data_IF_246195970723
#
_entry.id   IF_246195970723
#
_cell.length_a   1.000
_cell.length_b   1.000
_cell.length_c   1.000
_cell.angle_alpha   90.00
_cell.angle_beta   90.00
_cell.angle_gamma   90.00
#
_symmetry.space_group_name_H-M   'P 1'
#
loop_
_entity.id
_entity.type
_entity.pdbx_description
1 polymer ?
#
# COMPACT_ATOMS: atom_id res chain seq x y z
N UNK A 1 32.03 22.16 4.81
CA UNK A 1 30.59 20.76 5.20
C UNK A 1 30.06 20.83 5.67
N UNK A 2 29.36 20.73 6.68
CA UNK A 2 28.36 20.55 8.18
C UNK A 2 28.01 19.03 7.65
N UNK A 3 28.46 18.17 8.00
CA UNK A 3 27.22 16.94 7.85
C UNK A 3 26.27 16.43 8.75
N UNK A 4 25.42 17.35 8.25
CA UNK A 4 24.34 16.80 9.40
C UNK A 4 23.58 15.63 9.25
N UNK A 5 24.03 14.94 10.38
CA UNK A 5 22.96 13.48 10.32
C UNK A 5 21.94 13.12 10.50
N UNK A 6 21.22 12.92 9.28
CA UNK A 6 19.95 12.39 9.13
C UNK A 6 19.26 10.82 10.23
N UNK A 7 18.83 12.07 11.26
CA UNK A 7 17.50 11.28 11.70
C UNK A 7 16.73 11.06 11.59
N UNK A 8 16.54 9.82 11.12
CA UNK A 8 15.10 9.47 10.33
C UNK A 8 13.79 9.24 11.77
N UNK A 9 13.20 10.31 11.62
CA UNK A 9 11.85 10.29 12.31
C UNK A 9 10.40 9.14 12.47
N UNK A 10 10.99 7.97 12.10
CA UNK A 10 10.06 6.98 11.36
C UNK A 10 9.74 6.36 12.72
N UNK A 11 8.02 6.49 12.76
CA UNK A 11 7.97 5.93 13.90
C UNK A 11 7.99 4.11 14.05
N UNK A 12 8.56 3.35 13.95
CA UNK A 12 8.79 2.18 13.70
C UNK A 12 7.49 1.33 14.55
N UNK A 13 7.51 1.55 15.47
CA UNK A 13 6.10 0.85 16.18
C UNK A 13 4.82 0.63 15.62
N UNK A 14 4.69 2.18 14.28
CA UNK A 14 3.26 2.07 13.63
C UNK A 14 3.51 1.19 12.35
N UNK A 15 4.43 0.82 12.31
CA UNK A 15 4.87 -0.07 10.52
C UNK A 15 5.22 -1.71 10.87
N UNK A 16 5.43 -2.03 12.34
CA UNK A 16 5.82 -3.41 12.89
C UNK A 16 5.03 -4.48 12.14
N UNK A 17 3.34 -4.17 12.23
CA UNK A 17 2.50 -4.95 11.88
C UNK A 17 2.42 -4.74 10.69
N UNK A 18 2.71 -4.61 10.02
CA UNK A 18 3.06 -4.54 8.24
C UNK A 18 3.97 -4.90 7.66
N UNK A 19 4.99 -5.25 8.57
CA UNK A 19 6.28 -5.28 8.04
C UNK A 19 6.35 -6.68 6.65
N UNK A 20 5.61 -7.17 6.63
CA UNK A 20 5.45 -8.27 5.73
C UNK A 20 5.06 -7.59 4.31
N UNK A 21 4.50 -6.70 4.29
CA UNK A 21 4.00 -6.08 2.84
C UNK A 21 4.60 -5.13 2.18
N UNK A 22 5.49 -5.86 1.08
CA UNK A 22 6.44 -5.40 0.01
C UNK A 22 5.92 -4.13 -0.77
N UNK A 23 3.98 -4.37 -1.57
CA UNK A 23 3.82 -3.60 -2.53
C UNK A 23 2.50 -3.87 -2.66
N UNK A 24 1.86 -4.26 -3.84
CA UNK A 24 0.38 -4.19 -4.24
C UNK A 24 0.58 -5.43 -4.59
N UNK A 25 1.28 -5.76 -5.31
CA UNK A 25 1.28 -7.18 -6.38
C UNK A 25 0.34 -7.07 -7.02
N UNK A 26 0.23 -6.45 -8.48
CA UNK A 26 -0.52 -6.16 -9.53
C UNK A 26 0.45 -6.36 -10.78
N UNK A 27 -0.30 -7.39 -11.26
CA UNK A 27 0.39 -7.76 -12.93
C UNK A 27 0.48 -6.35 -14.34
N UNK A 28 1.40 -6.52 -15.25
CA UNK A 28 1.37 -5.56 -15.74
C UNK A 28 -0.50 -5.42 -16.59
N UNK A 29 -1.09 -6.28 -16.12
CA UNK A 29 -2.51 -5.94 -17.08
C UNK A 29 -3.21 -5.21 -15.99
N UNK A 30 -2.50 -4.56 -14.74
CA UNK A 30 -3.75 -4.12 -13.42
C UNK A 30 -4.29 -5.07 -13.09
N UNK A 31 -4.20 -6.27 -12.97
CA UNK A 31 -4.73 -7.02 -12.24
C UNK A 31 -4.19 -8.06 -10.83
N UNK A 32 -4.92 -8.13 -9.83
CA UNK A 32 -4.13 -8.71 -8.36
C UNK A 32 -4.18 -9.96 -8.88
N UNK A 33 -2.96 -10.28 -8.17
CA UNK A 33 -2.72 -11.90 -7.84
C UNK A 33 -3.10 -12.38 -6.63
N UNK A 34 -3.99 -13.23 -6.50
CA UNK A 34 -4.61 -14.24 -5.54
C UNK A 34 -3.36 -14.28 -4.36
N UNK A 35 -2.43 -14.17 -4.39
CA UNK A 35 -1.08 -13.89 -3.44
C UNK A 35 0.36 -13.34 -3.71
N UNK A 36 -0.06 -11.79 -3.52
CA UNK A 36 1.95 -11.46 -3.84
C UNK A 36 1.95 -10.07 -3.14
N UNK A 37 3.04 -9.86 -3.07
CA UNK A 37 4.20 -9.36 -2.22
C UNK A 37 3.74 -8.92 -0.75
N UNK A 38 3.31 -9.64 0.25
CA UNK A 38 2.68 -9.98 0.79
C UNK A 38 1.07 -9.76 1.44
N UNK A 39 0.68 -9.62 0.54
CA UNK A 39 -1.22 -9.58 0.46
C UNK A 39 -1.59 -10.73 -0.16
N UNK A 40 -2.66 -11.18 0.09
CA UNK A 40 -3.36 -12.34 0.03
C UNK A 40 -4.96 -11.65 -0.16
N UNK A 41 -5.39 -11.75 -0.90
CA UNK A 41 -7.19 -11.40 -1.41
C UNK A 41 -7.42 -10.38 -1.78
N UNK A 42 -8.02 -9.81 -1.71
CA UNK A 42 -8.39 -8.01 -1.94
C UNK A 42 -8.38 -7.68 -2.83
N UNK A 43 -8.83 -8.24 -4.20
CA UNK A 43 -7.74 -8.13 -5.38
C UNK A 43 -8.44 -7.08 -5.78
N UNK A 44 -10.21 -6.65 -5.86
CA UNK A 44 -10.95 -5.42 -5.92
C UNK A 44 -10.26 -4.17 -5.53
N UNK A 45 -9.86 -4.14 -3.95
CA UNK A 45 -9.31 -3.04 -3.28
C UNK A 45 -7.77 -2.99 -3.88
N UNK A 46 -6.95 -3.84 -4.37
CA UNK A 46 -5.79 -3.90 -4.70
C UNK A 46 -5.65 -2.90 -6.00
N UNK A 47 -6.63 -3.84 -7.04
CA UNK A 47 -6.93 -3.00 -8.41
C UNK A 47 -7.37 -1.93 -8.01
N UNK A 48 -8.09 -1.35 -7.47
CA UNK A 48 -8.50 0.19 -7.02
C UNK A 48 -7.39 0.65 -6.70
N UNK A 49 -6.27 0.65 -5.46
CA UNK A 49 -5.13 1.03 -5.05
C UNK A 49 -4.17 1.03 -6.46
N UNK A 50 -4.14 -0.21 -7.70
CA UNK A 50 -3.52 0.51 -8.95
C UNK A 50 -3.47 1.67 -9.10
N UNK A 51 -5.08 1.70 -9.67
CA UNK A 51 -5.42 2.88 -10.69
C UNK A 51 -4.80 4.03 -9.81
N UNK A 52 -5.12 4.08 -8.45
CA UNK A 52 -4.95 5.04 -8.01
C UNK A 52 -3.25 5.71 -7.83
N UNK A 53 -2.55 4.68 -8.00
CA UNK A 53 -1.09 4.65 -7.96
C UNK A 53 -0.91 5.69 -9.31
N UNK A 54 -1.67 5.00 -10.55
CA UNK A 54 -1.21 5.29 -11.75
C UNK A 54 -1.76 7.03 -12.41
N UNK A 55 -2.57 7.00 -11.02
CA UNK A 55 -3.23 8.79 -11.39
C UNK A 55 -2.27 9.39 -10.77
N UNK A 56 -1.70 8.93 -9.19
CA UNK A 56 -0.78 9.55 -8.98
C UNK A 56 0.42 9.79 -9.55
N UNK A 57 1.13 9.12 -10.39
CA UNK A 57 2.40 8.91 -11.15
C UNK A 57 1.73 9.98 -12.28
N UNK A 58 0.99 9.56 -12.98
CA UNK A 58 0.29 10.87 -13.73
C UNK A 58 -0.16 11.97 -13.79
N UNK A 59 0.24 12.65 -12.47
CA UNK A 59 0.00 13.99 -11.87
C UNK A 59 -1.84 14.14 -11.97
N UNK A 60 -2.72 13.05 -11.94
CA UNK A 60 -4.30 13.52 -11.91
C UNK A 60 -4.83 13.70 -10.57
N UNK A 61 -3.84 12.90 -9.60
CA UNK A 61 -5.18 13.40 -8.29
C UNK A 61 -4.99 14.74 -7.77
N UNK A 62 -4.47 15.68 -8.21
CA UNK A 62 -4.75 16.99 -7.81
C UNK A 62 -6.47 17.33 -7.30
N UNK A 63 -6.31 17.25 -6.05
CA UNK A 63 -7.82 18.14 -5.84
C UNK A 63 -8.49 17.03 -5.27
N UNK A 64 -8.57 15.65 -5.60
CA UNK A 64 -9.23 14.32 -5.04
C UNK A 64 -8.83 13.59 -3.70
N UNK A 65 -9.65 13.22 -2.92
CA UNK A 65 -9.25 12.76 -1.87
C UNK A 65 -9.64 11.25 -2.04
N UNK A 66 -8.88 10.25 -1.02
CA UNK A 66 -9.15 8.71 -1.05
C UNK A 66 -9.71 8.32 0.07
N UNK A 67 -10.83 7.19 -0.14
CA UNK A 67 -11.69 7.18 1.30
C UNK A 67 -11.34 5.19 0.95
N UNK A 68 -10.90 4.99 2.50
CA UNK A 68 -10.62 3.00 2.47
C UNK A 68 -11.88 2.93 3.17
N UNK A 69 -12.68 2.75 2.69
CA UNK A 69 -14.25 1.80 3.29
C UNK A 69 -14.21 0.32 3.71
N UNK A 70 -14.34 -0.48 5.20
CA UNK A 70 -14.29 -1.39 5.22
C UNK A 70 -14.98 -1.97 6.64
N UNK A 71 -15.08 -3.14 6.98
CA UNK A 71 -15.35 -3.84 8.08
C UNK A 71 -13.88 -3.82 8.94
N UNK A 72 -13.80 -3.55 10.13
CA UNK A 72 -13.20 -3.73 11.21
C UNK A 72 -12.40 -5.15 11.29
N UNK A 73 -11.84 -6.33 11.06
CA UNK A 73 -10.64 -6.13 10.38
C UNK A 73 -9.86 -6.23 9.40
N UNK A 74 -10.32 -5.27 8.11
CA UNK A 74 -10.66 -5.34 6.76
C UNK A 74 -8.45 -6.23 6.19
N UNK A 75 -8.13 -5.80 7.32
CA UNK A 75 -6.25 -5.78 6.82
C UNK A 75 -5.98 -6.91 7.83
N UNK A 76 -7.08 -7.91 8.30
CA UNK A 76 -6.06 -9.05 8.78
C UNK A 76 -6.24 -10.43 8.27
N UNK A 77 -5.35 -9.95 7.35
CA UNK A 77 -5.42 -11.63 6.00
C UNK A 77 -4.27 -12.21 7.24
N UNK A 78 -4.45 -12.69 8.12
CA UNK A 78 -4.12 -13.92 9.11
C UNK A 78 -4.18 -15.14 8.25
N UNK A 79 -2.99 -15.49 6.95
CA UNK A 79 -2.48 -16.99 6.82
C UNK A 79 -1.88 -17.07 7.66
N UNK A 80 -1.65 -17.68 8.97
CA UNK A 80 -0.32 -18.26 9.74
C UNK A 80 0.27 -17.34 10.42
#
# INVERSE_FOLDING_TARGET
>A
MKIEEVKSTVKTQRISSHSHVKGLGLKENGEANEMAAGLVGQQAAREAAGIVVDMIKSKKMAGRAILMAGHPPFLLSKTL
#
